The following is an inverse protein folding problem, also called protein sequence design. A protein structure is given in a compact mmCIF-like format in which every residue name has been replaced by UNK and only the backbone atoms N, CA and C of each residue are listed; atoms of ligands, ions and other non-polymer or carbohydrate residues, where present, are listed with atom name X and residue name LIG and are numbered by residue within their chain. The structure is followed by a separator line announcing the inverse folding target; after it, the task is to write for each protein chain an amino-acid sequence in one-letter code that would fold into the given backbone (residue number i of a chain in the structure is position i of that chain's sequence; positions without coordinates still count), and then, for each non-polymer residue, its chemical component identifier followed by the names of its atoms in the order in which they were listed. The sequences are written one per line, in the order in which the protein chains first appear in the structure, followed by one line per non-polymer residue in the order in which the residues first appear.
data_IF_762028670958
#
_entry.id   IF_762028670958
#
_cell.length_a   1.000
_cell.length_b   1.000
_cell.length_c   1.000
_cell.angle_alpha   90.00
_cell.angle_beta   90.00
_cell.angle_gamma   90.00
#
_symmetry.space_group_name_H-M   'P 1'
#
loop_
_entity.id
_entity.type
_entity.pdbx_description
1 polymer ?
#
# COMPACT_ATOMS: atom_id res chain seq x y z
N UNK A 1 -1.07 -7.28 18.27
CA UNK A 1 -0.79 -6.77 17.17
C UNK A 1 0.69 -6.96 16.97
N UNK A 2 0.91 -6.45 15.31
CA UNK A 2 2.42 -6.77 15.06
C UNK A 2 3.34 -5.00 15.54
N UNK A 3 3.83 -4.95 16.32
CA UNK A 3 4.62 -3.90 16.66
C UNK A 3 5.37 -2.97 15.37
N UNK A 4 6.02 -3.88 14.67
CA UNK A 4 6.40 -2.96 13.55
C UNK A 4 5.61 -2.67 12.71
N UNK A 5 4.30 -3.13 12.13
CA UNK A 5 3.34 -2.81 11.66
C UNK A 5 2.82 -1.76 11.83
N UNK A 6 2.43 -1.47 13.35
CA UNK A 6 1.80 -0.31 14.25
C UNK A 6 2.80 1.09 13.60
N UNK A 7 4.28 0.67 14.02
CA UNK A 7 5.18 1.58 13.78
C UNK A 7 5.36 2.09 12.48
N UNK A 8 5.34 1.40 11.65
CA UNK A 8 5.46 1.50 9.92
C UNK A 8 4.11 2.58 9.30
N UNK A 9 3.05 2.45 9.89
CA UNK A 9 1.90 2.62 9.87
C UNK A 9 1.55 4.19 10.35
N UNK A 10 2.29 4.53 11.23
CA UNK A 10 2.34 5.79 11.50
C UNK A 10 3.56 6.67 10.95
N UNK A 11 4.03 6.14 10.46
CA UNK A 11 5.48 6.86 9.80
C UNK A 11 4.65 8.07 8.71
N UNK A 12 5.07 8.97 8.72
CA UNK A 12 4.92 10.25 7.55
C UNK A 12 5.88 9.60 6.24
N UNK A 13 5.69 9.01 4.90
CA UNK A 13 6.55 9.11 4.20
C UNK A 13 6.85 9.72 3.26
N UNK A 14 6.69 11.41 3.56
CA UNK A 14 7.38 12.74 3.10
C UNK A 14 8.65 12.82 4.07
N UNK A 15 8.84 12.30 5.47
CA UNK A 15 9.68 12.50 6.19
C UNK A 15 10.80 11.76 5.77
N UNK A 16 10.64 10.85 5.21
CA UNK A 16 11.41 9.60 5.14
C UNK A 16 12.90 9.60 3.82
N UNK A 17 13.99 9.04 4.05
CA UNK A 17 14.69 9.11 3.01
C UNK A 17 14.51 7.81 1.93
N UNK A 18 14.89 7.92 0.72
CA UNK A 18 15.01 6.70 -0.32
C UNK A 18 15.17 4.92 0.21
N UNK A 19 16.00 5.21 1.46
CA UNK A 19 16.24 3.94 2.20
C UNK A 19 15.50 3.47 3.29
N UNK A 20 14.98 4.35 3.86
CA UNK A 20 14.37 4.10 4.84
C UNK A 20 12.80 3.51 4.18
N UNK A 21 12.15 4.07 3.32
CA UNK A 21 10.76 3.82 2.40
C UNK A 21 11.60 2.57 1.97
N UNK A 22 12.32 2.12 1.20
CA UNK A 22 12.89 0.73 1.07
C UNK A 22 13.27 -0.65 2.21
N UNK A 23 13.58 -0.02 3.23
CA UNK A 23 13.61 -1.07 4.49
C UNK A 23 11.45 -0.90 4.88
N UNK A 24 10.77 -0.53 4.76
CA UNK A 24 9.42 0.02 5.57
C UNK A 24 9.03 -0.98 4.60
N UNK A 25 8.99 -0.84 3.14
CA UNK A 25 8.14 -1.45 1.95
C UNK A 25 8.95 -3.39 2.62
N UNK A 26 10.24 -3.58 2.25
CA UNK A 26 10.63 -4.99 2.50
C UNK A 26 9.86 -5.45 3.81
N UNK A 27 9.72 -4.72 5.01
CA UNK A 27 9.35 -5.08 6.06
C UNK A 27 7.71 -5.65 5.91
N UNK A 28 7.25 -4.46 5.46
CA UNK A 28 5.57 -4.63 4.85
C UNK A 28 5.35 -6.25 4.06
N UNK A 29 6.56 -6.11 3.10
CA UNK A 29 6.45 -7.65 2.09
C UNK A 29 6.57 -8.76 3.08
N UNK A 30 7.38 -8.92 4.01
CA UNK A 30 7.81 -9.82 4.73
C UNK A 30 6.79 -10.23 5.90
N UNK A 31 5.49 -9.33 6.45
CA UNK A 31 4.72 -9.30 7.64
C UNK A 31 3.90 -9.70 6.55
N UNK A 32 3.35 -9.38 4.82
CA UNK A 32 2.42 -9.77 4.50
C UNK A 32 2.30 -11.33 4.19
N UNK A 33 3.81 -11.73 3.89
CA UNK A 33 4.01 -13.22 4.02
C UNK A 33 3.52 -14.09 5.13
N UNK A 34 4.34 -13.51 6.35
CA UNK A 34 3.51 -13.99 8.01
C UNK A 34 2.11 -13.69 8.18
N UNK A 35 1.32 -12.67 7.47
CA UNK A 35 0.19 -12.91 8.44
C UNK A 35 -0.72 -12.28 6.97
N UNK A 36 -1.39 -13.48 6.67
CA UNK A 36 -2.47 -13.02 5.09
C UNK A 36 -3.23 -12.06 5.10
N UNK A 37 -4.02 -12.00 6.90
CA UNK A 37 -4.93 -10.91 7.05
C UNK A 37 -3.98 -9.71 7.32
N UNK A 38 -2.89 -9.39 6.78
CA UNK A 38 -2.52 -7.79 6.75
C UNK A 38 -2.89 -7.51 5.58
N UNK A 39 -2.89 -8.59 4.38
CA UNK A 39 -3.44 -8.29 2.60
C UNK A 39 -4.65 -7.39 2.39
N UNK A 40 -5.42 -7.55 3.42
CA UNK A 40 -6.87 -6.76 3.35
C UNK A 40 -6.63 -5.42 4.10
N UNK A 41 -6.48 -4.72 2.92
CA UNK A 41 -6.39 -3.43 3.38
C UNK A 41 -7.51 -2.66 2.17
N UNK A 42 -8.64 -2.50 2.08
CA UNK A 42 -9.70 -2.23 1.10
C UNK A 42 -9.02 -1.04 -0.16
N UNK A 43 -8.20 -0.27 0.15
CA UNK A 43 -6.88 0.63 -0.74
C UNK A 43 -6.92 -0.08 -1.65
N UNK A 44 -6.51 -1.45 -1.81
CA UNK A 44 -5.85 -2.04 -3.08
C UNK A 44 -6.76 -1.85 -3.92
N UNK A 45 -8.29 -2.34 -3.30
CA UNK A 45 -9.56 -2.01 -4.39
C UNK A 45 -9.78 -0.87 -5.35
N UNK A 46 -9.46 -0.06 -4.91
CA UNK A 46 -10.11 1.43 -5.54
C UNK A 46 -9.05 1.88 -6.83
N UNK A 47 -7.57 1.20 -7.02
CA UNK A 47 -6.70 2.23 -7.75
C UNK A 47 -7.26 1.38 -9.35
N UNK A 48 -8.05 0.27 -9.41
CA UNK A 48 -8.27 -0.94 -10.17
C UNK A 48 -9.67 -0.11 -10.79
N UNK A 49 -10.76 0.33 -10.23
CA UNK A 49 -11.84 1.15 -10.26
C UNK A 49 -11.63 2.17 -10.71
N UNK A 50 -10.76 3.38 -10.56
CA UNK A 50 -10.70 4.49 -11.12
C UNK A 50 -9.58 4.41 -12.24
N UNK A 51 -9.11 3.53 -12.34
CA UNK A 51 -8.40 3.19 -13.81
C UNK A 51 -9.63 2.98 -14.74
N UNK A 52 -10.50 2.21 -14.30
CA UNK A 52 -11.37 1.16 -15.15
C UNK A 52 -12.35 2.91 -15.76
N UNK A 53 -13.10 3.41 -14.86
CA UNK A 53 -13.32 4.78 -15.58
C UNK A 53 -13.02 5.91 -16.15
N UNK A 54 -11.60 5.92 -15.77
CA UNK A 54 -10.65 6.30 -16.90
C UNK A 54 -10.62 6.17 -18.52
N UNK A 55 -10.95 4.72 -18.37
CA UNK A 55 -11.13 3.93 -19.82
C UNK A 55 -12.16 4.30 -20.70
N UNK A 56 -13.38 4.05 -19.48
CA UNK A 56 -14.47 4.41 -20.26
C UNK A 56 -14.88 5.67 -20.48
N UNK A 57 -14.73 6.78 -19.72
CA UNK A 57 -14.61 7.99 -20.78
C UNK A 57 -14.20 8.54 -21.88
N UNK A 58 -12.64 7.23 -22.64
CA UNK A 58 -11.72 7.74 -23.35
C UNK A 58 -12.26 6.98 -24.31
N UNK A 59 -12.95 6.05 -24.54
CA UNK A 59 -14.16 5.35 -25.60
C UNK A 59 -14.94 6.04 -26.15
N UNK A 60 -15.81 7.15 -25.45
CA UNK A 60 -17.30 8.02 -26.01
C UNK A 60 -16.88 9.05 -26.87
N UNK A 61 -15.66 9.49 -26.80
CA UNK A 61 -15.18 10.78 -27.77
C UNK A 61 -14.79 10.34 -29.16
#
# INVERSE_FOLDING_TARGET
MDYLYDYISQLDVRTLSAGEVSQCLFYLHQLSKQKPEIRSSPVMNKPNERLNEQRKQRINR
#
